data_IF_199420946944
#
_entry.id   IF_199420946944
#
_cell.length_a   1.000
_cell.length_b   1.000
_cell.length_c   1.000
_cell.angle_alpha   90.00
_cell.angle_beta   90.00
_cell.angle_gamma   90.00
#
_symmetry.space_group_name_H-M   'P 1'
#
loop_
_entity.id
_entity.type
_entity.pdbx_description
1 polymer ?
#
# COMPACT_ATOMS: atom_id res chain seq x y z
N UNK A 1 23.52 21.36 -45.59
CA UNK A 1 24.09 21.67 -44.49
C UNK A 1 22.32 21.72 -43.55
N UNK A 2 22.41 20.62 -43.19
CA UNK A 2 21.36 21.34 -41.91
C UNK A 2 21.78 20.24 -40.23
N UNK A 3 22.61 20.29 -39.64
CA UNK A 3 22.77 19.52 -38.67
C UNK A 3 21.57 19.90 -37.55
N UNK A 4 20.98 18.25 -37.27
CA UNK A 4 20.25 18.58 -36.15
C UNK A 4 20.40 18.95 -34.87
N UNK A 5 20.39 19.92 -34.38
CA UNK A 5 20.85 19.69 -33.15
C UNK A 5 20.24 18.43 -31.62
N UNK A 6 20.05 17.56 -31.67
CA UNK A 6 19.81 16.92 -30.29
C UNK A 6 20.13 17.95 -29.11
N UNK A 7 18.94 18.55 -28.84
CA UNK A 7 18.80 18.78 -27.50
C UNK A 7 18.84 17.77 -26.59
N UNK A 8 19.61 17.33 -26.27
CA UNK A 8 19.43 16.32 -24.98
C UNK A 8 19.34 16.47 -23.72
N UNK A 9 17.56 16.81 -23.64
CA UNK A 9 17.26 16.86 -22.25
C UNK A 9 17.64 15.79 -20.82
N UNK A 10 19.05 16.05 -20.40
CA UNK A 10 19.13 15.68 -18.93
C UNK A 10 17.78 15.76 -18.22
N UNK A 11 17.20 14.59 -17.70
CA UNK A 11 16.19 14.43 -17.21
C UNK A 11 17.44 14.08 -15.67
N UNK A 12 16.96 15.01 -15.19
CA UNK A 12 17.91 15.24 -13.67
C UNK A 12 17.31 13.87 -13.33
N UNK A 13 17.99 12.65 -12.60
CA UNK A 13 17.25 12.03 -11.01
C UNK A 13 16.84 12.74 -10.18
N UNK A 14 16.32 13.82 -10.72
CA UNK A 14 15.57 14.28 -9.05
C UNK A 14 14.37 12.97 -9.04
N UNK A 15 15.24 12.51 -7.69
CA UNK A 15 14.06 11.32 -7.18
C UNK A 15 12.51 11.36 -7.01
N UNK A 16 12.02 10.78 -7.89
CA UNK A 16 10.61 10.39 -8.05
C UNK A 16 10.10 10.13 -6.53
N UNK A 17 9.70 11.22 -5.90
CA UNK A 17 9.41 11.16 -4.65
C UNK A 17 7.72 11.43 -4.97
N UNK A 18 7.31 10.17 -4.36
CA UNK A 18 5.23 10.35 -4.26
C UNK A 18 5.04 11.51 -2.88
N UNK A 19 4.25 12.52 -3.69
CA UNK A 19 4.07 13.77 -2.68
C UNK A 19 3.29 13.17 -1.74
N UNK A 20 3.11 14.00 -0.50
CA UNK A 20 2.60 13.42 0.39
C UNK A 20 1.18 13.59 0.63
N UNK A 21 0.58 14.31 -0.23
CA UNK A 21 -0.84 13.85 -0.73
C UNK A 21 -1.41 12.97 -1.50
N UNK A 22 -0.38 12.10 -2.05
CA UNK A 22 -0.37 10.74 -2.72
C UNK A 22 -0.52 9.86 -1.87
N UNK A 23 0.49 10.00 -0.72
CA UNK A 23 0.68 9.25 0.38
C UNK A 23 -0.43 9.09 1.15
N UNK A 24 -1.20 10.37 1.72
CA UNK A 24 -2.54 10.39 2.42
C UNK A 24 -3.47 10.02 1.30
N UNK A 25 -3.71 9.83 0.27
CA UNK A 25 -4.96 9.46 -0.87
C UNK A 25 -4.58 8.26 -0.81
N UNK A 26 -3.55 7.81 -0.75
CA UNK A 26 -3.10 5.71 -0.76
C UNK A 26 -3.64 5.45 0.26
N UNK A 27 -3.16 6.23 1.53
CA UNK A 27 -3.53 5.44 2.70
C UNK A 27 -5.36 5.42 3.11
N UNK A 28 -5.43 6.32 2.62
CA UNK A 28 -7.03 6.63 3.33
C UNK A 28 -7.78 5.63 2.43
N UNK A 29 -7.70 5.24 0.79
CA UNK A 29 -8.00 4.19 0.29
C UNK A 29 -7.95 3.15 0.83
N UNK A 30 -6.81 2.70 1.00
CA UNK A 30 -6.31 1.04 1.73
C UNK A 30 -7.17 0.97 3.03
N UNK A 31 -7.12 1.99 3.86
CA UNK A 31 -8.04 1.95 5.15
C UNK A 31 -9.27 1.47 5.53
N UNK A 32 -9.83 2.49 4.23
CA UNK A 32 -11.58 2.04 4.00
C UNK A 32 -11.84 1.07 3.12
N UNK A 33 -10.70 -0.10 2.35
CA UNK A 33 -11.02 -0.79 1.52
C UNK A 33 -10.50 -2.35 2.93
N UNK A 34 -9.48 -2.35 3.81
CA UNK A 34 -9.39 -2.98 5.19
C UNK A 34 -10.52 -2.93 5.77
N UNK A 35 -11.30 -2.15 6.08
CA UNK A 35 -11.98 -1.89 7.55
C UNK A 35 -13.45 -2.48 6.81
N UNK A 36 -13.30 -2.75 5.60
CA UNK A 36 -14.73 -3.52 5.08
C UNK A 36 -14.11 -5.07 5.44
N UNK A 37 -13.22 -5.27 4.94
CA UNK A 37 -12.32 -6.65 5.51
C UNK A 37 -12.65 -7.23 7.21
N UNK A 38 -12.74 -6.27 8.13
CA UNK A 38 -12.35 -6.44 9.52
C UNK A 38 -14.06 -6.61 9.77
N UNK A 39 -15.02 -5.34 9.24
CA UNK A 39 -16.24 -5.26 9.96
C UNK A 39 -17.14 -6.21 8.79
N UNK A 40 -16.83 -6.98 8.21
CA UNK A 40 -17.58 -8.25 7.78
C UNK A 40 -17.87 -9.20 8.01
N UNK A 41 -19.20 -9.44 8.43
CA UNK A 41 -19.47 -10.69 9.17
C UNK A 41 -19.29 -12.42 8.11
N UNK A 42 -18.48 -12.21 7.57
CA UNK A 42 -18.32 -13.38 6.89
C UNK A 42 -16.72 -12.84 5.85
N UNK A 43 -15.42 -13.37 5.82
CA UNK A 43 -14.06 -12.60 5.31
C UNK A 43 -14.15 -13.29 3.60
N UNK A 44 -14.45 -12.34 3.33
CA UNK A 44 -13.66 -12.32 1.52
C UNK A 44 -12.20 -12.63 1.54
N UNK A 45 -11.54 -13.59 1.40
CA UNK A 45 -10.41 -14.23 1.61
C UNK A 45 -9.48 -13.79 -0.12
N UNK A 46 -10.59 -13.40 -0.83
CA UNK A 46 -10.23 -12.96 -2.56
C UNK A 46 -9.44 -12.05 -2.41
N UNK A 47 -10.70 -10.92 -1.67
CA UNK A 47 -10.47 -9.42 -1.88
C UNK A 47 -8.98 -9.47 -0.36
N UNK A 48 -8.88 -10.04 0.44
CA UNK A 48 -8.21 -9.68 1.24
C UNK A 48 -6.72 -10.15 0.75
N UNK A 49 -6.38 -11.73 -0.17
CA UNK A 49 -5.38 -11.43 -0.93
C UNK A 49 -5.03 -10.72 -1.70
N UNK A 50 -5.79 -10.01 -2.73
CA UNK A 50 -5.67 -8.62 -3.35
C UNK A 50 -5.29 -7.66 -2.43
N UNK A 51 -5.60 -7.21 -1.35
CA UNK A 51 -4.91 -6.04 -0.99
C UNK A 51 -3.70 -6.07 -0.11
N UNK A 52 -3.27 -7.70 0.31
CA UNK A 52 -2.25 -8.23 0.67
C UNK A 52 -1.31 -7.86 -0.81
N UNK A 53 -1.63 -8.48 -1.65
CA UNK A 53 -0.67 -8.06 -3.09
C UNK A 53 -0.39 -6.40 -3.35
N UNK A 54 -1.52 -5.97 -2.92
CA UNK A 54 -1.15 -4.69 -3.70
C UNK A 54 -0.55 -3.33 -2.80
N UNK A 55 -0.61 -3.87 -1.69
CA UNK A 55 -0.05 -2.96 -0.33
C UNK A 55 1.30 -3.55 -0.43
N UNK A 56 1.73 -4.70 -0.29
CA UNK A 56 3.36 -5.24 -0.54
C UNK A 56 3.81 -4.74 -1.69
N UNK A 57 2.79 -4.58 -2.92
CA UNK A 57 3.68 -4.16 -4.40
C UNK A 57 3.93 -2.33 -4.24
N UNK A 58 2.95 -1.98 -3.88
CA UNK A 58 2.82 -0.16 -3.63
C UNK A 58 3.43 0.49 -2.59
N UNK A 59 3.91 -0.60 -1.06
CA UNK A 59 4.74 -0.06 -0.20
C UNK A 59 5.96 0.64 -0.49
N UNK A 60 6.31 0.07 -1.10
CA UNK A 60 8.00 0.43 -1.85
C UNK A 60 7.80 2.08 -2.55
N UNK A 61 6.92 1.49 -3.12
CA UNK A 61 6.51 3.23 -4.30
C UNK A 61 6.78 4.22 -3.12
N UNK A 62 5.04 3.94 -2.49
CA UNK A 62 4.81 5.11 -1.32
C UNK A 62 5.93 5.39 -0.23
N UNK A 63 6.99 4.88 0.02
CA UNK A 63 7.64 4.85 0.89
C UNK A 63 7.28 3.90 2.97
N UNK A 64 6.41 3.21 2.38
CA UNK A 64 5.95 2.56 3.81
C UNK A 64 6.54 1.45 3.76
N UNK A 65 8.38 0.92 3.77
CA UNK A 65 8.28 -0.44 3.61
C UNK A 65 8.23 -0.99 5.21
N UNK A 66 7.78 -0.37 6.42
CA UNK A 66 6.57 -0.79 7.18
C UNK A 66 5.54 -2.03 7.28
N UNK A 67 4.88 -1.44 5.93
CA UNK A 67 3.59 -1.94 5.53
C UNK A 67 3.86 -3.84 4.92
N UNK A 68 4.80 -3.80 4.00
CA UNK A 68 5.18 -4.74 3.14
C UNK A 68 5.38 -6.11 4.14
N UNK A 69 5.61 -6.36 5.42
CA UNK A 69 6.04 -7.33 5.78
C UNK A 69 4.30 -8.33 6.60
N UNK A 70 3.88 -7.20 6.57
CA UNK A 70 2.07 -7.79 6.93
C UNK A 70 1.01 -7.87 6.05
N UNK A 71 1.53 -7.02 4.99
CA UNK A 71 0.54 -6.91 3.63
C UNK A 71 0.95 -8.40 2.88
N UNK A 72 2.03 -9.12 3.21
CA UNK A 72 2.88 -10.40 2.48
C UNK A 72 2.14 -11.31 3.88
N UNK A 73 2.00 -11.30 4.79
CA UNK A 73 1.19 -12.21 6.11
C UNK A 73 -0.15 -11.84 5.30
N UNK A 74 -0.70 -10.97 5.92
CA UNK A 74 -1.77 -10.99 4.48
C UNK A 74 -2.85 -11.90 3.81
N UNK A 75 -1.80 -12.14 2.63
CA UNK A 75 -1.78 -12.51 1.64
C UNK A 75 -1.83 -14.38 1.76
N UNK A 76 -0.80 -14.37 2.71
CA UNK A 76 -0.68 -15.93 3.25
C UNK A 76 -1.62 -16.38 4.26
N UNK A 77 -2.35 -15.55 4.79
CA UNK A 77 -3.50 -15.85 5.97
C UNK A 77 -4.35 -16.05 4.65
N UNK A 78 -4.61 -15.34 4.12
CA UNK A 78 -5.97 -15.39 3.07
C UNK A 78 -5.68 -17.15 1.99
N UNK A 79 -4.42 -17.02 1.56
CA UNK A 79 -4.31 -18.01 0.75
C UNK A 79 -4.40 -19.37 1.26
N UNK A 80 -4.45 -19.57 2.87
CA UNK A 80 -4.68 -20.51 3.90
C UNK A 80 -6.10 -20.62 4.05
N UNK A 81 -7.31 -19.77 3.78
CA UNK A 81 -7.97 -19.19 4.58
C UNK A 81 -8.86 -19.28 5.83
N UNK A 82 -7.35 -18.87 6.42
CA UNK A 82 -7.05 -18.61 8.42
C UNK A 82 -8.08 -17.51 8.05
N UNK A 83 -8.98 -17.37 8.99
CA UNK A 83 -10.18 -16.46 9.10
C UNK A 83 -9.59 -15.87 10.04
N UNK A 84 -9.27 -16.26 11.28
CA UNK A 84 -8.34 -15.38 12.66
C UNK A 84 -7.38 -14.72 12.40
N UNK A 85 -6.67 -15.43 11.79
CA UNK A 85 -5.20 -14.70 10.72
C UNK A 85 -5.07 -13.44 9.85
N UNK A 86 -6.55 -13.92 9.17
CA UNK A 86 -6.55 -12.70 8.34
C UNK A 86 -7.16 -11.87 9.11
N UNK A 87 -8.32 -11.61 9.95
CA UNK A 87 -8.60 -10.68 10.90
C UNK A 87 -7.57 -9.96 11.84
N UNK A 88 -6.68 -10.60 12.41
CA UNK A 88 -5.45 -10.02 13.08
C UNK A 88 -4.49 -9.20 12.55
N UNK A 89 -4.39 -9.73 10.89
CA UNK A 89 -3.13 -9.02 9.97
C UNK A 89 -4.02 -7.71 10.13
N UNK A 90 -4.81 -7.88 9.25
CA UNK A 90 -6.02 -6.52 8.92
C UNK A 90 -5.71 -5.78 10.33
N UNK A 91 -6.10 -5.92 11.44
CA UNK A 91 -6.06 -4.97 12.26
C UNK A 91 -4.68 -4.30 12.65
N UNK A 92 -3.61 -5.23 12.26
CA UNK A 92 -2.43 -4.70 12.91
C UNK A 92 -1.91 -3.77 11.05
N UNK A 93 -2.33 -4.12 10.06
CA UNK A 93 -1.98 -3.29 9.06
C UNK A 93 -3.26 -1.68 9.18
N UNK A 94 -4.13 -2.07 9.64
CA UNK A 94 -4.52 -0.88 9.59
C UNK A 94 -4.52 0.13 11.00
N UNK A 95 -3.94 -0.46 12.57
CA UNK A 95 -3.27 0.32 12.80
C UNK A 95 -1.74 1.12 12.56
N UNK A 96 -0.89 0.41 11.53
CA UNK A 96 0.45 0.87 10.88
C UNK A 96 -0.49 2.10 10.06
N UNK A 97 -1.40 2.06 9.18
CA UNK A 97 -1.86 2.97 8.17
C UNK A 97 -1.91 3.93 8.58
N UNK A 98 -2.66 3.78 9.82
CA UNK A 98 -3.48 4.88 10.60
C UNK A 98 -1.94 5.78 11.38
N UNK A 99 -1.14 4.93 11.91
CA UNK A 99 -0.07 5.79 12.40
C UNK A 99 0.62 6.94 11.38
N UNK A 100 0.66 5.91 10.26
CA UNK A 100 1.90 6.89 9.15
C UNK A 100 0.69 8.18 8.73
N UNK A 101 -0.33 7.72 8.54
CA UNK A 101 -1.54 8.82 8.40
C UNK A 101 -1.44 9.84 9.42
N UNK A 102 -1.14 9.31 10.43
CA UNK A 102 -0.84 10.76 11.79
C UNK A 102 0.26 11.37 11.36
N UNK A 103 1.25 10.80 11.25
CA UNK A 103 2.57 11.26 10.90
C UNK A 103 2.73 12.17 9.14
N UNK A 104 1.72 11.93 8.30
CA UNK A 104 1.57 12.81 7.21
C UNK A 104 0.83 13.79 7.11
N UNK A 105 -0.27 13.74 7.89
CA UNK A 105 -1.20 14.95 8.29
C UNK A 105 -1.57 14.82 9.74
N UNK A 106 -1.11 15.59 10.64
CA UNK A 106 -1.18 15.61 11.76
C UNK A 106 -2.27 16.16 12.05
#
# INVERSE_FOLDING_TARGET
>A
MCAYQHVGYIVSDDDFKVSPEDQIRYLLRRIGELSRVEEGGVIDFELAKKLGHQIKGNADTFEFPNLTAAAKELEAMALSQNELGVKNVTRTLLNSMREQLKQLAP
#
